data_IF_433813198405
#
_entry.id   IF_433813198405
#
_cell.length_a   1.000
_cell.length_b   1.000
_cell.length_c   1.000
_cell.angle_alpha   90.00
_cell.angle_beta   90.00
_cell.angle_gamma   90.00
#
_symmetry.space_group_name_H-M   'P 1'
#
loop_
_entity.id
_entity.type
_entity.pdbx_description
1 polymer ?
#
# COMPACT_ATOMS: atom_id res chain seq x y z
N UNK A 1 6.14 -0.48 12.00
CA UNK A 1 5.02 -0.31 11.44
C UNK A 1 5.21 2.16 11.43
N UNK A 2 5.61 1.93 12.61
CA UNK A 2 5.91 3.45 12.58
C UNK A 2 6.93 4.03 11.53
N UNK A 3 7.96 2.81 11.08
CA UNK A 3 8.76 3.53 9.94
C UNK A 3 8.59 3.55 8.90
N UNK A 4 7.93 2.25 8.39
CA UNK A 4 7.05 1.95 7.11
C UNK A 4 5.56 3.18 7.07
N UNK A 5 5.49 4.02 7.99
CA UNK A 5 4.38 4.98 7.56
C UNK A 5 5.24 5.97 7.08
N UNK A 6 6.22 6.32 7.90
CA UNK A 6 7.30 7.03 7.78
C UNK A 6 7.91 7.14 5.80
N UNK A 7 8.54 6.04 5.77
CA UNK A 7 9.06 6.05 4.49
C UNK A 7 7.83 6.16 3.06
N UNK A 8 6.60 5.61 3.84
CA UNK A 8 5.59 5.80 2.62
C UNK A 8 5.03 7.51 2.22
N UNK A 9 4.73 8.08 3.53
CA UNK A 9 4.34 9.85 3.55
C UNK A 9 5.21 10.31 3.04
N UNK A 10 6.76 9.73 2.84
CA UNK A 10 8.05 10.74 1.81
C UNK A 10 7.80 10.08 0.63
N UNK A 11 7.46 9.06 0.11
CA UNK A 11 7.05 8.22 -1.41
C UNK A 11 5.85 9.18 -1.69
N UNK A 12 4.76 9.28 -0.54
CA UNK A 12 3.29 9.73 -1.30
C UNK A 12 3.13 11.39 -1.66
N UNK A 13 3.82 11.66 -0.63
CA UNK A 13 4.42 13.11 -0.97
C UNK A 13 5.14 13.75 -2.27
N UNK A 14 6.67 12.53 -2.62
CA UNK A 14 7.19 12.73 -3.77
C UNK A 14 6.48 12.55 -5.02
N UNK A 15 5.22 11.28 -5.16
CA UNK A 15 4.68 10.85 -6.15
C UNK A 15 4.28 11.72 -6.39
N UNK A 16 3.31 12.32 -5.20
CA UNK A 16 2.11 13.72 -5.97
C UNK A 16 3.30 14.62 -5.99
N UNK A 17 4.10 15.21 -6.42
CA UNK A 17 4.84 15.96 -6.64
C UNK A 17 5.56 15.60 -8.35
N UNK A 18 5.74 14.36 -8.13
CA UNK A 18 6.23 13.98 -10.02
C UNK A 18 5.16 13.52 -11.01
N UNK A 19 4.17 14.24 -10.23
CA UNK A 19 2.80 14.17 -11.15
C UNK A 19 2.18 15.53 -11.80
N UNK A 20 2.08 16.32 -10.14
CA UNK A 20 1.79 17.42 -10.55
C UNK A 20 2.68 18.24 -10.80
N UNK A 21 4.07 18.42 -10.83
CA UNK A 21 5.01 19.11 -11.34
C UNK A 21 5.68 18.80 -12.79
N UNK A 22 6.30 17.15 -12.62
CA UNK A 22 7.05 16.89 -13.59
C UNK A 22 5.87 16.42 -15.01
N UNK A 23 4.75 16.26 -14.41
CA UNK A 23 3.89 15.69 -15.30
C UNK A 23 4.48 14.33 -16.19
N UNK A 24 4.55 12.95 -15.16
CA UNK A 24 4.58 11.90 -15.68
C UNK A 24 3.12 11.19 -15.27
N UNK A 25 2.90 10.60 -16.77
CA UNK A 25 1.90 9.82 -17.02
C UNK A 25 2.19 8.60 -15.68
N UNK A 26 0.98 7.92 -15.89
CA UNK A 26 0.46 6.61 -14.73
C UNK A 26 1.67 5.62 -15.17
N UNK A 27 1.43 5.33 -16.69
CA UNK A 27 2.78 3.96 -17.39
C UNK A 27 3.77 4.82 -16.43
N UNK A 28 4.63 5.89 -17.31
CA UNK A 28 5.79 5.72 -16.74
C UNK A 28 6.38 6.47 -15.42
N UNK A 29 5.55 6.46 -14.44
CA UNK A 29 5.72 6.87 -13.21
C UNK A 29 5.61 5.41 -12.43
N UNK A 30 4.36 4.36 -12.72
CA UNK A 30 5.09 3.29 -12.17
C UNK A 30 5.78 2.32 -12.99
N UNK A 31 6.50 2.65 -14.09
CA UNK A 31 7.54 1.97 -14.19
C UNK A 31 8.48 2.25 -13.82
N UNK A 32 9.29 3.97 -13.72
CA UNK A 32 9.90 4.50 -12.77
C UNK A 32 10.42 3.78 -11.56
N UNK A 33 8.93 3.97 -10.85
CA UNK A 33 8.78 3.25 -9.58
C UNK A 33 9.11 1.69 -9.53
N UNK A 34 8.56 0.95 -10.10
CA UNK A 34 8.86 -0.66 -10.18
C UNK A 34 10.71 -0.96 -10.70
N UNK A 35 11.20 -0.14 -11.71
CA UNK A 35 12.40 -0.28 -12.01
C UNK A 35 13.67 -0.18 -10.62
N UNK A 36 12.90 1.46 -10.63
CA UNK A 36 14.00 2.00 -9.33
C UNK A 36 13.88 1.45 -8.25
N UNK A 37 12.74 0.92 -7.36
CA UNK A 37 12.75 -0.06 -6.42
C UNK A 37 13.49 -1.34 -6.82
N UNK A 38 13.31 -2.10 -8.22
CA UNK A 38 13.63 -3.20 -7.98
C UNK A 38 15.18 -3.41 -8.03
N UNK A 39 16.07 -2.27 -9.14
CA UNK A 39 17.37 -2.08 -8.51
C UNK A 39 17.99 -1.64 -7.26
N UNK A 40 16.87 -0.58 -6.93
CA UNK A 40 17.87 -0.32 -5.19
C UNK A 40 17.32 -1.67 -4.02
N UNK A 41 16.88 -2.86 -4.48
CA UNK A 41 16.56 -4.18 -3.71
C UNK A 41 17.45 -5.11 -3.71
N UNK A 42 18.32 -4.84 -5.11
CA UNK A 42 19.63 -5.58 -5.31
C UNK A 42 20.60 -5.25 -4.24
N UNK A 43 20.46 -3.90 -3.61
CA UNK A 43 21.77 -3.56 -2.44
C UNK A 43 21.36 -4.38 -1.48
N UNK A 44 19.95 -4.37 -1.44
CA UNK A 44 19.72 -5.62 0.31
C UNK A 44 19.48 -6.97 0.12
N UNK A 45 19.15 -7.46 -1.59
CA UNK A 45 19.31 -8.74 -1.12
C UNK A 45 20.11 -10.18 -0.81
N UNK A 46 21.15 -9.24 -0.38
CA UNK A 46 22.81 -9.86 -0.01
C UNK A 46 22.50 -10.27 1.17
N UNK A 47 21.46 -9.25 1.62
CA UNK A 47 21.38 -9.22 3.55
C UNK A 47 20.26 -10.06 4.08
N UNK A 48 19.30 -10.22 3.00
CA UNK A 48 18.32 -11.52 2.84
C UNK A 48 19.10 -12.86 2.81
N UNK A 49 19.15 -13.93 4.79
CA UNK A 49 19.50 -14.58 4.66
C UNK A 49 18.40 -16.08 4.51
N UNK A 50 17.55 -15.54 3.73
CA UNK A 50 16.70 -16.43 3.28
C UNK A 50 17.21 -17.35 2.06
N UNK A 51 17.11 -18.43 2.17
CA UNK A 51 16.87 -19.25 1.02
C UNK A 51 16.16 -19.29 -0.93
N UNK A 52 16.08 -18.92 -1.67
CA UNK A 52 15.33 -19.06 -2.70
C UNK A 52 15.03 -20.54 -2.93
N UNK A 53 14.15 -21.10 -3.01
CA UNK A 53 13.71 -22.41 -3.47
C UNK A 53 13.23 -22.39 -4.52
N UNK A 54 13.49 -22.59 -6.10
CA UNK A 54 12.45 -22.57 -6.84
C UNK A 54 11.63 -23.80 -7.07
N UNK A 55 10.49 -23.15 -6.69
CA UNK A 55 9.27 -24.32 -7.01
C UNK A 55 8.56 -23.73 -7.72
N UNK A 56 7.18 -24.40 -8.35
CA UNK A 56 5.87 -24.07 -8.69
C UNK A 56 4.97 -23.14 -7.89
N UNK A 57 5.33 -23.12 -6.06
CA UNK A 57 4.28 -22.05 -5.32
C UNK A 57 4.93 -20.75 -5.27
N UNK A 58 7.13 -20.73 -5.54
CA UNK A 58 7.39 -19.40 -5.61
C UNK A 58 7.26 -18.61 -6.78
N UNK A 59 7.14 -19.56 -8.29
CA UNK A 59 6.51 -19.31 -9.27
C UNK A 59 5.15 -18.83 -9.38
N UNK A 60 4.52 -18.95 -8.77
CA UNK A 60 3.11 -18.58 -8.21
C UNK A 60 2.87 -17.62 -7.62
N UNK A 61 3.24 -17.37 -6.73
CA UNK A 61 3.72 -16.00 -5.86
C UNK A 61 3.88 -15.31 -6.54
N UNK A 62 4.97 -15.07 -7.10
CA UNK A 62 5.66 -14.20 -8.08
C UNK A 62 4.39 -13.35 -9.06
N UNK A 63 3.96 -14.58 -9.93
CA UNK A 63 3.26 -14.06 -10.91
C UNK A 63 1.87 -13.15 -10.25
N UNK A 64 1.05 -14.12 -9.29
CA UNK A 64 0.23 -13.19 -8.25
C UNK A 64 0.32 -11.97 -7.64
N UNK A 65 1.40 -11.70 -7.35
CA UNK A 65 2.21 -10.65 -6.12
C UNK A 65 2.29 -9.73 -7.85
N UNK A 66 2.56 -10.09 -9.08
CA UNK A 66 2.96 -9.05 -10.26
C UNK A 66 1.08 -8.63 -10.83
N UNK A 67 0.24 -9.60 -10.83
CA UNK A 67 -0.75 -9.39 -10.98
C UNK A 67 -1.49 -8.58 -10.19
N UNK A 68 -1.78 -8.42 -8.98
CA UNK A 68 -2.47 -7.58 -8.00
C UNK A 68 -1.76 -6.40 -7.96
N UNK A 69 -0.42 -6.60 -7.77
CA UNK A 69 0.57 -4.83 -8.17
C UNK A 69 0.02 -3.99 -9.48
N UNK A 70 -0.20 -4.44 -10.41
CA UNK A 70 -0.57 -4.51 -11.54
C UNK A 70 -2.57 -3.95 -12.05
N UNK A 71 -3.31 -4.90 -11.28
CA UNK A 71 -4.55 -4.33 -11.08
C UNK A 71 -4.69 -3.14 -10.16
N UNK A 72 -3.52 -3.20 -8.71
CA UNK A 72 -4.28 -2.04 -8.18
C UNK A 72 -3.60 -0.78 -8.75
N UNK A 73 -2.54 -0.77 -9.53
CA UNK A 73 -2.28 0.57 -9.92
C UNK A 73 -3.60 0.94 -11.49
N UNK A 74 -3.72 0.18 -11.96
CA UNK A 74 -4.74 0.30 -13.11
C UNK A 74 -6.29 0.66 -12.66
N UNK A 75 -6.87 0.40 -11.98
CA UNK A 75 -7.77 -0.14 -10.83
C UNK A 75 -7.76 1.49 -10.28
N UNK A 76 -6.56 1.60 -9.41
CA UNK A 76 -6.48 3.36 -8.80
C UNK A 76 -6.59 4.45 -10.37
N UNK A 77 -5.96 4.02 -11.08
CA UNK A 77 -5.60 5.34 -11.83
C UNK A 77 -7.43 5.50 -12.52
N UNK A 78 -7.97 4.75 -13.02
CA UNK A 78 -9.83 4.70 -13.11
C UNK A 78 -10.46 5.46 -11.92
N UNK A 79 -10.34 4.79 -10.98
CA UNK A 79 -11.09 5.30 -9.36
C UNK A 79 -10.60 6.89 -9.23
N UNK A 80 -9.75 7.34 -9.60
CA UNK A 80 -8.73 8.89 -9.35
C UNK A 80 -9.49 9.59 -10.28
N UNK A 81 -10.48 9.02 -11.21
CA UNK A 81 -10.73 10.03 -12.14
C UNK A 81 -11.78 10.73 -11.21
N UNK A 82 -12.68 9.94 -10.47
CA UNK A 82 -13.75 10.34 -9.94
C UNK A 82 -13.59 10.53 -8.71
N UNK A 83 -12.65 10.23 -7.74
CA UNK A 83 -12.44 10.18 -6.66
C UNK A 83 -11.35 10.82 -6.06
N UNK A 84 -11.03 11.55 -5.16
CA UNK A 84 -9.58 11.83 -4.28
C UNK A 84 -9.08 10.82 -3.78
N UNK A 85 -7.59 10.76 -4.26
CA UNK A 85 -6.99 10.01 -3.37
C UNK A 85 -7.51 9.81 -2.20
N UNK A 86 -7.46 10.48 -0.91
CA UNK A 86 -7.85 10.40 0.73
C UNK A 86 -9.17 9.29 0.32
N UNK A 87 -10.31 9.55 -0.34
CA UNK A 87 -11.50 9.01 -0.08
C UNK A 87 -11.19 7.86 -0.84
N UNK A 88 -10.31 7.26 -1.56
CA UNK A 88 -10.01 5.73 -2.38
C UNK A 88 -9.31 5.34 -1.35
N UNK A 89 -7.78 5.74 -0.47
CA UNK A 89 -7.42 4.82 0.96
C UNK A 89 -8.70 5.09 2.02
N UNK A 90 -9.16 5.89 2.24
CA UNK A 90 -10.75 5.62 3.13
C UNK A 90 -11.47 4.42 3.04
N UNK A 91 -11.59 4.08 1.67
CA UNK A 91 -11.96 2.61 1.13
C UNK A 91 -11.09 1.79 1.77
N UNK A 92 -10.22 1.75 2.00
CA UNK A 92 -9.15 1.32 2.37
C UNK A 92 -9.55 0.51 3.76
N UNK A 93 -10.18 1.45 4.61
CA UNK A 93 -10.83 1.10 6.18
C UNK A 93 -11.71 -0.47 6.15
N UNK A 94 -12.34 -0.85 5.15
CA UNK A 94 -13.09 -1.85 4.70
C UNK A 94 -11.76 -3.24 4.70
N UNK A 95 -11.08 -2.66 4.47
CA UNK A 95 -9.51 -4.22 4.07
C UNK A 95 -9.17 -4.31 5.52
N UNK A 96 -9.44 -4.00 6.78
CA UNK A 96 -9.04 -3.64 8.02
C UNK A 96 -9.82 -4.64 8.34
N UNK A 97 -11.40 -5.28 8.54
CA UNK A 97 -12.05 -6.33 8.56
C UNK A 97 -11.48 -7.08 8.19
N UNK A 98 -11.61 -7.58 6.84
CA UNK A 98 -11.24 -8.70 6.46
C UNK A 98 -9.85 -8.80 6.66
N UNK A 99 -8.45 -7.87 7.26
CA UNK A 99 -7.51 -8.50 7.42
C UNK A 99 -7.21 -9.24 8.71
N UNK A 100 -8.28 -8.50 9.75
CA UNK A 100 -8.19 -8.92 11.12
C UNK A 100 -9.24 -10.62 10.81
N UNK A 101 -9.92 -10.43 10.17
CA UNK A 101 -10.65 -11.81 10.40
C UNK A 101 -10.06 -13.62 9.73
N UNK A 102 -8.94 -13.10 8.98
CA UNK A 102 -7.65 -13.24 8.62
C UNK A 102 -6.78 -14.02 9.54
N UNK A 103 -6.57 -13.13 10.55
CA UNK A 103 -5.76 -12.84 11.74
C UNK A 103 -6.53 -14.44 12.61
N UNK A 104 -7.80 -13.97 12.92
CA UNK A 104 -7.93 -14.63 13.73
C UNK A 104 -8.31 -16.16 13.13
N UNK A 105 -8.55 -16.49 11.64
CA UNK A 105 -8.92 -17.41 11.15
C UNK A 105 -7.36 -18.49 10.78
N UNK A 106 -6.72 -17.67 11.01
CA UNK A 106 -4.84 -18.44 10.55
C UNK A 106 -4.51 -18.48 12.32
N UNK A 107 -5.36 -18.30 13.41
CA UNK A 107 -4.43 -18.30 14.76
C UNK A 107 -3.97 -17.65 15.15
N UNK A 108 -3.10 -16.41 14.55
CA UNK A 108 -2.67 -15.04 14.51
C UNK A 108 -3.17 -14.60 15.64
N UNK A 109 -4.24 -14.82 16.06
CA UNK A 109 -5.37 -13.58 16.78
C UNK A 109 -5.56 -14.64 17.70
N UNK A 110 -6.29 -14.77 19.09
CA UNK A 110 -7.23 -15.29 19.14
C UNK A 110 -8.34 -14.74 19.87
N UNK A 111 -9.51 -15.61 19.29
CA UNK A 111 -10.62 -15.39 20.00
C UNK A 111 -11.07 -15.64 21.18
N UNK A 112 -11.72 -14.36 21.97
CA UNK A 112 -11.98 -13.95 22.85
C UNK A 112 -12.71 -12.41 22.93
N UNK A 113 -12.89 -12.27 24.88
CA UNK A 113 -13.90 -10.69 24.69
C UNK A 113 -12.42 -9.92 23.99
N UNK A 114 -11.18 -9.74 24.18
CA UNK A 114 -10.81 -8.86 23.43
C UNK A 114 -10.93 -8.42 21.83
N UNK A 115 -11.39 -9.64 21.09
CA UNK A 115 -11.50 -9.92 20.14
C UNK A 115 -12.88 -8.86 19.51
N UNK A 116 -13.73 -8.95 20.46
CA UNK A 116 -14.93 -7.59 20.15
C UNK A 116 -14.52 -6.73 20.25
N UNK A 117 -13.64 -6.38 21.33
CA UNK A 117 -13.19 -4.95 21.27
C UNK A 117 -12.11 -4.17 20.39
N UNK A 118 -11.43 -5.16 19.36
CA UNK A 118 -11.01 -5.02 18.19
C UNK A 118 -11.36 -4.83 17.29
N UNK A 119 -12.57 -5.49 16.54
CA UNK A 119 -13.66 -5.13 16.27
C UNK A 119 -14.30 -3.95 16.15
N UNK A 120 -14.34 -3.18 17.72
CA UNK A 120 -15.00 -2.18 17.52
C UNK A 120 -14.34 -0.84 17.32
N UNK A 121 -12.81 -1.15 17.43
CA UNK A 121 -11.74 0.07 17.78
C UNK A 121 -11.40 -0.07 15.67
N UNK A 122 -11.58 -1.29 14.94
CA UNK A 122 -11.13 -1.28 13.70
C UNK A 122 -12.85 -0.32 13.18
N UNK A 123 -13.73 -0.82 13.62
CA UNK A 123 -15.04 0.08 12.88
C UNK A 123 -14.81 1.92 13.54
N UNK A 124 -14.03 1.88 14.76
CA UNK A 124 -13.98 3.34 15.13
C UNK A 124 -12.63 4.00 13.68
N UNK A 125 -12.19 3.38 13.76
CA UNK A 125 -10.56 3.87 12.20
C UNK A 125 -11.68 4.25 11.36
N UNK A 126 -12.49 2.89 10.75
CA UNK A 126 -12.77 2.81 9.27
C UNK A 126 -13.91 4.32 9.61
N UNK A 127 -14.44 4.41 10.66
CA UNK A 127 -15.41 5.97 10.40
C UNK A 127 -14.14 6.58 10.53
N UNK A 128 -13.53 7.10 11.07
CA UNK A 128 -12.48 8.49 11.26
C UNK A 128 -12.40 8.60 9.94
N UNK A 129 -11.79 7.10 9.06
CA UNK A 129 -10.74 7.75 7.58
C UNK A 129 -12.13 8.15 6.80
N UNK A 130 -13.05 7.57 6.65
CA UNK A 130 -14.34 8.08 5.95
C UNK A 130 -14.36 9.39 6.46
N UNK A 131 -14.54 9.98 7.63
CA UNK A 131 -15.00 11.63 8.09
C UNK A 131 -13.94 12.57 7.57
N UNK A 132 -12.44 12.02 7.54
CA UNK A 132 -11.11 12.48 6.92
C UNK A 132 -11.54 12.95 5.53
N UNK A 133 -11.78 11.51 4.84
CA UNK A 133 -11.98 11.81 3.42
C UNK A 133 -13.17 12.93 2.83
N UNK A 134 -13.88 12.80 3.74
CA UNK A 134 -15.53 13.40 3.00
C UNK A 134 -15.27 14.68 3.10
N UNK A 135 -13.15 15.89 2.14
CA UNK A 135 -13.76 16.90 2.17
C UNK A 135 -13.84 17.71 0.82
N UNK A 136 -14.48 16.95 -0.20
CA UNK A 136 -14.69 17.80 -1.21
C UNK A 136 -16.11 17.37 -1.89
N UNK A 137 -16.88 18.33 -2.11
CA UNK A 137 -18.67 18.38 -2.41
C UNK A 137 -18.67 18.20 -3.67
N UNK A 138 -17.76 17.37 -4.18
CA UNK A 138 -17.66 16.48 -5.89
C UNK A 138 -18.66 15.43 -5.74
N UNK A 139 -19.90 15.57 -6.05
CA UNK A 139 -20.77 14.44 -6.53
C UNK A 139 -20.16 13.55 -7.15
N UNK A 140 -19.58 12.10 -6.43
CA UNK A 140 -18.82 10.81 -6.68
C UNK A 140 -20.23 9.76 -7.55
N UNK A 141 -19.85 9.72 -8.50
CA UNK A 141 -20.34 8.58 -9.40
C UNK A 141 -20.49 6.64 -9.26
N UNK A 142 -20.77 6.88 -7.58
CA UNK A 142 -20.50 5.62 -6.95
C UNK A 142 -20.63 4.14 -8.31
N UNK A 143 -22.11 4.27 -8.74
CA UNK A 143 -22.56 3.22 -9.71
C UNK A 143 -21.15 2.72 -10.70
N UNK A 144 -20.58 3.88 -11.36
CA UNK A 144 -19.36 3.92 -12.50
C UNK A 144 -18.27 2.93 -12.01
N UNK A 145 -17.75 3.53 -10.67
CA UNK A 145 -17.03 3.50 -9.90
C UNK A 145 -17.09 1.69 -8.86
N UNK A 146 -18.47 1.27 -8.72
CA UNK A 146 -17.84 0.31 -7.70
C UNK A 146 -17.42 -1.08 -8.14
N UNK A 147 -17.38 -1.41 -9.33
CA UNK A 147 -16.51 -2.43 -9.62
C UNK A 147 -15.35 -2.45 -9.83
N UNK A 148 -14.39 -1.55 -10.29
CA UNK A 148 -13.22 -0.81 -10.40
C UNK A 148 -12.69 -0.63 -8.51
N UNK A 149 -13.47 -0.39 -7.83
CA UNK A 149 -13.10 -0.20 -6.14
C UNK A 149 -13.27 -1.03 -5.47
N UNK A 150 -14.22 -2.31 -5.74
CA UNK A 150 -14.13 -3.55 -4.98
C UNK A 150 -12.56 -3.98 -5.86
N UNK A 151 -12.52 -4.57 -6.99
CA UNK A 151 -11.05 -5.16 -7.03
C UNK A 151 -10.22 -4.36 -6.82
N UNK A 152 -10.16 -3.07 -6.36
CA UNK A 152 -8.84 -2.58 -5.91
C UNK A 152 -8.63 -2.74 -5.00
N UNK A 153 -9.69 -2.84 -3.59
CA UNK A 153 -9.91 -3.54 -2.29
C UNK A 153 -9.46 -4.89 -2.29
N UNK A 154 -10.15 -5.79 -3.47
CA UNK A 154 -9.34 -6.91 -3.19
C UNK A 154 -7.96 -7.13 -3.77
N UNK A 155 -7.41 -6.66 -4.58
CA UNK A 155 -6.04 -6.61 -4.96
C UNK A 155 -5.45 -6.20 -3.52
N UNK A 156 -5.26 -5.33 -2.94
CA UNK A 156 -4.50 -4.71 -1.95
C UNK A 156 -5.07 -5.82 -0.74
N UNK A 157 -5.97 -6.51 -0.76
CA UNK A 157 -5.81 -7.01 0.39
C UNK A 157 -5.35 -8.24 0.03
N UNK A 158 -5.59 -8.98 -1.44
CA UNK A 158 -4.79 -10.13 -1.89
C UNK A 158 -3.53 -10.47 -1.79
N UNK A 159 -2.93 -8.80 -1.96
CA UNK A 159 -1.82 -8.39 -2.18
C UNK A 159 -0.75 -9.31 -0.57
N UNK A 160 -1.51 -8.82 0.42
CA UNK A 160 -1.13 -9.38 1.97
C UNK A 160 -1.46 -10.86 2.12
N UNK A 161 -2.81 -10.97 1.77
CA UNK A 161 -2.81 -12.51 2.08
C UNK A 161 -2.01 -13.37 0.95
N UNK A 162 -1.27 -12.55 0.39
CA UNK A 162 -0.90 -13.31 -1.10
C UNK A 162 1.11 -13.53 0.25
N UNK A 163 1.62 -12.50 0.18
CA UNK A 163 2.64 -12.70 1.93
C UNK A 163 2.19 -13.67 2.83
N UNK A 164 1.42 -13.35 3.48
CA UNK A 164 0.74 -14.44 4.35
C UNK A 164 1.10 -15.74 4.15
N UNK A 165 0.48 -16.00 3.04
CA UNK A 165 0.03 -17.16 2.87
C UNK A 165 1.35 -18.01 2.11
N UNK A 166 2.38 -17.42 1.61
CA UNK A 166 3.26 -17.94 0.98
C UNK A 166 4.69 -17.29 1.37
N UNK A 167 4.88 -17.15 2.15
CA UNK A 167 6.02 -16.46 3.33
C UNK A 167 5.82 -16.43 4.75
N UNK A 168 4.97 -17.11 4.82
CA UNK A 168 4.63 -16.93 7.22
C UNK A 168 5.48 -18.19 6.90
N UNK A 169 6.58 -17.72 8.08
CA UNK A 169 7.48 -18.73 8.66
C UNK A 169 6.66 -19.54 10.33
N UNK A 170 5.79 -18.95 10.70
CA UNK A 170 5.36 -18.93 11.70
C UNK A 170 4.33 -20.49 11.26
N UNK A 171 3.54 -20.55 10.24
CA UNK A 171 2.82 -21.63 9.72
C UNK A 171 3.44 -22.89 8.83
N UNK A 172 4.81 -22.63 9.30
CA UNK A 172 6.09 -23.63 8.32
C UNK A 172 5.56 -23.76 6.80
N UNK A 173 4.79 -22.75 6.66
CA UNK A 173 4.81 -22.56 4.86
C UNK A 173 5.42 -21.53 4.28
N UNK A 174 6.97 -21.56 4.31
CA UNK A 174 7.80 -20.41 3.51
C UNK A 174 8.28 -21.16 2.12
N UNK A 175 7.75 -20.76 1.44
CA UNK A 175 7.93 -21.18 0.24
C UNK A 175 8.86 -20.18 -0.81
N UNK A 176 9.22 -18.86 -0.33
CA UNK A 176 9.51 -17.87 -1.14
C UNK A 176 10.03 -16.25 0.57
N UNK A 177 11.22 -16.10 0.16
CA UNK A 177 11.70 -15.13 0.96
C UNK A 177 10.39 -13.71 0.50
N UNK A 178 9.58 -12.98 0.97
CA UNK A 178 8.87 -11.75 0.37
C UNK A 178 9.34 -10.84 -0.33
N UNK A 179 10.90 -10.44 0.12
CA UNK A 179 11.55 -9.14 -0.43
C UNK A 179 12.01 -9.61 -1.40
N UNK A 180 12.34 -11.11 -1.84
CA UNK A 180 12.55 -11.73 -3.48
C UNK A 180 11.78 -12.31 -4.20
N UNK A 181 10.47 -12.35 -3.94
CA UNK A 181 9.18 -12.64 -4.25
C UNK A 181 8.85 -11.28 -4.95
N UNK A 182 8.99 -9.95 -3.88
CA UNK A 182 8.53 -8.49 -4.56
C UNK A 182 9.34 -8.37 -5.66
N UNK A 183 10.62 -8.66 -5.28
CA UNK A 183 12.16 -7.73 -6.55
C UNK A 183 11.80 -8.44 -7.71
N UNK A 184 11.25 -9.61 -8.27
CA UNK A 184 10.56 -10.60 -9.28
C UNK A 184 9.61 -10.08 -9.76
N UNK A 185 8.74 -9.50 -8.71
CA UNK A 185 7.40 -9.23 -9.25
C UNK A 185 7.50 -7.75 -9.79
N UNK A 186 8.12 -6.52 -9.73
CA UNK A 186 8.54 -6.10 -9.58
C UNK A 186 9.78 -5.48 -10.87
N UNK A 187 10.38 -6.60 -10.98
CA UNK A 187 11.27 -6.86 -12.85
C UNK A 187 10.54 -7.33 -13.75
N UNK A 188 9.78 -8.17 -13.21
CA UNK A 188 8.51 -8.63 -14.24
C UNK A 188 7.54 -7.05 -14.64
N UNK A 189 7.31 -6.40 -13.67
CA UNK A 189 6.29 -5.50 -14.08
C UNK A 189 6.96 -4.17 -14.84
N UNK A 190 8.32 -3.81 -14.47
CA UNK A 190 9.06 -3.22 -15.25
C UNK A 190 9.34 -3.57 -16.52
N UNK A 191 9.52 -4.93 -17.02
CA UNK A 191 9.61 -5.16 -18.49
C UNK A 191 8.54 -5.34 -19.31
N UNK A 192 7.26 -5.64 -18.46
CA UNK A 192 5.79 -5.52 -19.38
C UNK A 192 5.62 -4.20 -19.07
N UNK A 193 5.85 -3.18 -18.48
CA UNK A 193 5.68 -1.24 -19.01
C UNK A 193 7.16 -1.18 -19.78
N UNK A 194 7.59 -1.22 -19.97
CA UNK A 194 8.84 -1.21 -20.98
C UNK A 194 8.71 -0.67 -22.27
N UNK A 195 8.27 -1.57 -22.86
CA UNK A 195 7.53 -1.34 -24.29
C UNK A 195 6.77 0.22 -24.33
N UNK A 196 6.00 0.23 -23.26
CA UNK A 196 4.98 1.32 -23.33
C UNK A 196 5.50 2.74 -22.95
N UNK A 197 6.71 2.49 -22.24
CA UNK A 197 7.30 3.71 -22.01
C UNK A 197 8.46 3.97 -22.83
N UNK A 198 8.87 3.37 -22.90
CA UNK A 198 10.33 3.13 -24.09
C UNK A 198 11.39 4.52 -23.39
N UNK A 199 12.29 3.63 -22.05
CA UNK A 199 12.99 3.99 -21.34
C UNK A 199 13.68 4.70 -21.91
N UNK A 200 14.68 4.54 -22.97
CA UNK A 200 15.50 4.69 -23.09
C UNK A 200 15.57 6.86 -24.08
N UNK A 201 14.29 7.02 -24.26
CA UNK A 201 13.62 7.89 -24.56
C UNK A 201 13.51 8.91 -23.27
N UNK A 202 12.74 7.97 -22.71
CA UNK A 202 12.31 8.47 -20.90
C UNK A 202 13.94 9.60 -20.53
N UNK A 203 14.64 8.65 -20.38
CA UNK A 203 15.63 9.16 -19.82
C UNK A 203 16.40 10.11 -20.51
N UNK A 204 16.55 10.43 -21.82
CA UNK A 204 17.02 11.32 -22.83
C UNK A 204 16.33 12.68 -22.34
N UNK A 205 14.71 12.73 -22.40
CA UNK A 205 14.26 13.38 -22.39
C UNK A 205 13.49 14.13 -20.85
N UNK A 206 13.85 13.30 -20.10
CA UNK A 206 13.59 14.11 -18.81
C UNK A 206 14.20 12.87 -17.56
N UNK A 207 15.67 13.16 -18.13
CA UNK A 207 16.39 12.69 -17.01
C UNK A 207 16.28 13.06 -15.16
N UNK A 208 16.44 14.39 -15.28
CA UNK A 208 16.63 14.94 -14.46
C UNK A 208 15.07 14.70 -13.05
N UNK A 209 13.66 14.60 -14.01
CA UNK A 209 12.86 14.20 -13.00
C UNK A 209 12.63 12.55 -13.11
N UNK A 210 13.09 11.89 -13.91
CA UNK A 210 13.44 10.28 -14.03
C UNK A 210 14.30 9.94 -12.54
N UNK A 211 15.27 10.81 -12.49
CA UNK A 211 16.41 10.64 -11.27
C UNK A 211 15.93 10.98 -9.97
N UNK A 212 14.78 12.07 -9.87
CA UNK A 212 14.24 12.14 -8.81
C UNK A 212 13.40 11.60 -7.97
N UNK A 213 12.49 10.63 -9.49
CA UNK A 213 11.76 9.94 -8.90
C UNK A 213 12.59 8.58 -8.14
N UNK A 214 13.60 7.85 -8.79
CA UNK A 214 14.56 6.79 -8.69
C UNK A 214 14.87 7.04 -7.49
N UNK A 215 15.56 8.60 -7.23
CA UNK A 215 15.88 8.51 -5.83
C UNK A 215 15.60 8.97 -4.82
N UNK A 216 13.40 9.10 -4.55
CA UNK A 216 12.66 9.13 -3.94
C UNK A 216 12.48 7.49 -3.38
N UNK A 217 12.32 6.32 -4.02
CA UNK A 217 12.34 5.50 -4.11
C UNK A 217 13.30 4.26 -3.00
N UNK A 218 14.37 5.15 -2.40
CA UNK A 218 14.90 5.06 -0.92
C UNK A 218 14.67 4.48 0.18
N UNK A 219 13.52 5.64 0.44
CA UNK A 219 12.96 5.62 1.47
C UNK A 219 11.65 4.25 1.32
N UNK A 220 10.75 4.24 0.20
CA UNK A 220 9.94 3.08 -0.48
C UNK A 220 10.76 1.35 -0.17
N UNK A 221 11.90 1.46 -0.59
CA UNK A 221 12.61 -0.09 -0.07
C UNK A 221 12.60 -0.51 1.11
N UNK A 222 13.34 0.76 1.65
CA UNK A 222 12.53 0.25 3.56
C UNK A 222 11.37 0.13 3.80
N UNK A 223 10.86 1.05 3.42
CA UNK A 223 8.86 0.80 3.82
C UNK A 223 8.16 -0.66 2.86
N UNK A 224 8.85 -1.04 1.99
CA UNK A 224 8.23 -2.66 1.46
C UNK A 224 9.17 -3.39 2.42
N UNK A 225 10.54 -3.55 2.43
CA UNK A 225 11.08 -4.74 3.12
C UNK A 225 10.12 -4.97 5.10
N UNK A 226 10.59 -3.60 5.44
CA UNK A 226 9.22 -3.76 6.92
C UNK A 226 8.08 -3.81 6.60
N UNK A 227 7.12 -3.18 5.44
CA UNK A 227 5.66 -3.92 5.05
C UNK A 227 5.40 -5.48 5.10
N UNK A 228 6.65 -6.00 4.13
CA UNK A 228 6.75 -7.34 4.02
C UNK A 228 6.90 -7.71 5.68
N UNK A 229 7.84 -7.35 6.51
CA UNK A 229 7.81 -8.25 7.53
C UNK A 229 6.19 -8.02 8.39
N UNK A 230 5.73 -6.84 8.37
CA UNK A 230 4.70 -6.70 9.12
C UNK A 230 3.46 -7.76 8.30
N UNK A 231 3.28 -7.85 7.46
CA UNK A 231 2.42 -8.67 6.32
C UNK A 231 2.96 -10.44 7.31
N UNK A 232 3.56 -10.41 6.85
CA UNK A 232 4.18 -11.83 7.91
C UNK A 232 3.93 -12.28 9.17
N UNK A 233 3.76 -10.91 9.85
CA UNK A 233 3.31 -11.36 11.47
C UNK A 233 1.86 -11.15 11.79
N UNK A 234 1.35 -10.02 11.36
CA UNK A 234 -0.30 -9.89 11.39
C UNK A 234 -0.33 -8.88 10.13
N UNK A 235 -1.74 -9.27 9.25
CA UNK A 235 -3.05 -8.85 8.47
C UNK A 235 -3.95 -7.97 8.74
N UNK A 236 -3.88 -7.80 9.99
CA UNK A 236 -4.37 -6.80 10.74
C UNK A 236 -3.68 -5.27 10.89
N UNK A 237 -2.50 -5.78 11.12
CA UNK A 237 -1.35 -4.71 11.16
C UNK A 237 -0.97 -3.65 10.08
N UNK A 238 -0.50 -4.95 9.53
CA UNK A 238 -0.44 -4.68 7.75
C UNK A 238 -1.64 -4.00 6.74
N UNK A 239 -2.71 -4.33 7.39
CA UNK A 239 -4.15 -3.63 6.69
C UNK A 239 -4.04 -2.28 7.57
N UNK A 240 -3.36 -1.62 8.91
CA UNK A 240 -3.89 -0.86 9.42
C UNK A 240 -2.55 0.48 9.14
N UNK A 241 -1.34 0.10 8.06
CA UNK A 241 -0.31 0.50 7.34
C UNK A 241 -0.82 2.21 6.58
N UNK A 242 -2.23 2.01 5.86
CA UNK A 242 -2.59 2.68 4.99
C UNK A 242 -3.14 3.98 5.16
N UNK A 243 -4.34 3.26 6.39
CA UNK A 243 -5.10 4.37 7.62
C UNK A 243 -4.12 5.30 8.16
N UNK A 244 -2.55 4.81 8.82
CA UNK A 244 -1.56 5.53 9.50
C UNK A 244 -1.17 6.85 8.47
N UNK A 245 -0.77 6.38 7.57
CA UNK A 245 -0.38 7.25 6.29
C UNK A 245 -1.61 7.80 6.14
N UNK A 246 -2.71 7.80 5.88
CA UNK A 246 -3.44 8.89 5.75
C UNK A 246 -3.66 9.76 6.75
N UNK A 247 -4.01 9.48 8.06
CA UNK A 247 -3.76 10.29 8.85
C UNK A 247 -2.48 11.46 8.93
N UNK A 248 -0.95 11.02 9.04
CA UNK A 248 0.14 11.78 9.05
C UNK A 248 0.02 12.74 8.04
N UNK A 249 -0.31 12.68 6.54
CA UNK A 249 -0.71 13.01 5.54
C UNK A 249 -1.66 14.36 5.75
N UNK A 250 -2.85 13.52 6.65
CA UNK A 250 -3.92 14.96 6.78
C UNK A 250 -3.23 15.67 8.14
N UNK A 251 -2.37 15.16 8.71
CA UNK A 251 -1.74 16.45 9.70
C UNK A 251 -0.87 17.18 9.21
N UNK A 252 -0.10 16.92 8.26
CA UNK A 252 0.57 17.33 7.33
C UNK A 252 0.23 18.86 6.34
N UNK A 253 -1.34 18.12 6.06
CA UNK A 253 -2.35 19.16 5.77
C UNK A 253 -2.45 20.42 6.08
N UNK A 254 -2.98 20.20 7.70
CA UNK A 254 -2.88 20.65 8.75
C UNK A 254 -2.40 21.70 9.12
N UNK A 255 -0.98 21.29 9.52
CA UNK A 255 0.17 22.17 9.65
C UNK A 255 0.62 23.08 8.41
N UNK A 256 0.35 22.68 6.95
CA UNK A 256 0.29 23.49 5.88
C UNK A 256 -0.71 24.26 5.83
N UNK A 257 -1.64 24.60 6.69
CA UNK A 257 -3.08 25.09 6.41
C UNK A 257 -3.61 25.14 5.25
N UNK A 258 -4.00 24.01 4.54
CA UNK A 258 -4.64 23.25 4.29
C UNK A 258 -6.12 23.48 4.26
N UNK A 259 -7.59 23.84 3.78
CA UNK A 259 -8.50 23.78 4.22
C UNK A 259 -9.10 22.57 4.46
N UNK A 260 -9.59 22.44 6.16
CA UNK A 260 -10.00 21.39 6.61
C UNK A 260 -11.44 21.40 7.82
N UNK A 261 -12.39 20.73 7.25
CA UNK A 261 -13.48 20.91 8.00
C UNK A 261 -13.35 20.84 9.29
N UNK A 262 -14.48 20.83 10.45
CA UNK A 262 -14.73 20.40 11.73
C UNK A 262 -14.41 18.94 11.26
N UNK A 263 -15.03 18.36 10.60
CA UNK A 263 -15.36 16.90 10.63
C UNK A 263 -14.02 16.21 10.02
N UNK A 264 -13.15 16.72 9.38
CA UNK A 264 -12.46 16.08 8.92
C UNK A 264 -11.16 16.09 10.11
N UNK A 265 -11.36 17.01 11.21
CA UNK A 265 -10.45 17.39 12.48
C UNK A 265 -11.05 15.73 13.30
N UNK A 266 -12.13 15.66 13.60
CA UNK A 266 -12.54 15.01 14.06
C UNK A 266 -12.91 13.44 13.67
N UNK A 267 -12.90 13.48 12.22
CA UNK A 267 -12.52 12.05 11.94
C UNK A 267 -10.93 11.59 12.02
N UNK A 268 -9.81 12.63 12.60
CA UNK A 268 -8.38 12.25 12.59
C UNK A 268 -8.54 11.60 13.88
N UNK A 269 -8.95 12.68 14.98
CA UNK A 269 -9.32 12.25 16.17
C UNK A 269 -9.67 10.50 16.69
N UNK A 270 -10.91 10.29 16.22
CA UNK A 270 -11.47 9.39 15.88
C UNK A 270 -10.59 8.18 15.31
N UNK A 271 -10.09 8.35 14.34
CA UNK A 271 -9.50 7.26 13.50
C UNK A 271 -7.86 6.67 14.19
N UNK A 272 -7.52 7.63 14.92
CA UNK A 272 -6.13 7.77 16.01
C UNK A 272 -6.73 7.14 17.22
N UNK A 273 -7.62 6.97 17.60
CA UNK A 273 -8.30 6.43 18.78
C UNK A 273 -8.38 5.08 18.49
N UNK A 274 -8.95 4.53 17.33
CA UNK A 274 -9.75 3.29 16.94
C UNK A 274 -8.16 2.26 16.81
N UNK A 275 -7.25 3.20 15.75
CA UNK A 275 -5.87 2.96 15.84
C UNK A 275 -4.88 2.57 16.84
N UNK A 276 -5.06 3.37 18.03
CA UNK A 276 -4.41 3.02 19.49
C UNK A 276 -5.20 1.98 20.15
N UNK A 277 -6.36 2.08 20.11
CA UNK A 277 -7.30 1.21 20.55
C UNK A 277 -7.15 -0.02 20.77
N UNK A 278 -6.91 -0.02 19.25
CA UNK A 278 -6.79 -1.83 18.32
C UNK A 278 -5.41 -2.58 18.59
N UNK A 279 -4.72 -1.54 18.69
CA UNK A 279 -3.21 -1.54 19.54
C UNK A 279 -2.69 -2.17 20.72
N UNK A 280 -3.57 -1.69 21.56
CA UNK A 280 -3.87 -1.85 22.89
C UNK A 280 -4.47 -2.88 24.12
N UNK A 281 -5.56 -3.09 22.73
CA UNK A 281 -6.46 -4.81 23.02
C UNK A 281 -5.94 -5.35 22.53
#
# INVERSE_FOLDING_TARGET
MLLVVACYTICSLSDKYAVAKLKFDGNTLTFLMAAATALLMCAYLPFDSRIFVMSWQSFAAILLMATTKLLEFKLAAVILTEMSAFELKAWLGITLFLSYATDLASGVSELGFSSVWKFCFIALAAVGLFMIARSGGKKINYAKIALPLIGYLLAKFGYGLIISFFCNEKTGVCYISPTLSLFFALVLLAVLLAPKVHPIKLFQEKTSGAMFVSLTKIPNVVGLVCENIVATESMANYAFIQPMILVVLFFIGLIRREECTKLNIAGGVICIAGIIGFQLF
#
